data_IF_473885291488
#
_entry.id   IF_473885291488
#
_cell.length_a   1.000
_cell.length_b   1.000
_cell.length_c   1.000
_cell.angle_alpha   90.00
_cell.angle_beta   90.00
_cell.angle_gamma   90.00
#
_symmetry.space_group_name_H-M   'P 1'
#
loop_
_entity.id
_entity.type
_entity.pdbx_description
1 polymer ?
#
# COMPACT_ATOMS: atom_id res chain seq x y z
N UNK A 1 -4.94 11.66 -25.86
CA UNK A 1 -4.71 12.71 -24.68
C UNK A 1 -5.63 14.26 -24.96
N UNK A 2 -6.27 14.97 -24.43
CA UNK A 2 -6.84 16.04 -24.78
C UNK A 2 -5.93 17.21 -23.84
N UNK A 3 -5.87 18.21 -24.60
CA UNK A 3 -5.36 19.65 -23.73
C UNK A 3 -6.00 20.68 -23.83
N UNK A 4 -6.02 21.46 -23.13
CA UNK A 4 -6.29 22.96 -23.57
C UNK A 4 -4.89 23.88 -24.53
N UNK A 5 -3.96 23.69 -24.29
CA UNK A 5 -2.83 24.62 -24.82
C UNK A 5 -1.96 23.59 -25.47
N UNK A 6 -1.08 23.56 -26.29
CA UNK A 6 0.17 22.80 -26.57
C UNK A 6 1.06 23.82 -27.21
N UNK A 7 2.50 23.91 -26.48
CA UNK A 7 3.47 24.39 -27.22
C UNK A 7 4.40 23.38 -27.65
N UNK A 8 4.97 23.37 -29.29
CA UNK A 8 5.75 22.59 -29.52
C UNK A 8 7.06 23.51 -30.29
N UNK A 9 8.56 23.38 -30.36
CA UNK A 9 9.46 23.49 -30.82
C UNK A 9 10.29 22.92 -31.04
N UNK A 10 10.81 23.39 -32.61
CA UNK A 10 12.11 22.21 -33.39
C UNK A 10 12.65 21.96 -32.12
N UNK A 11 12.82 20.58 -32.21
CA UNK A 11 14.20 20.06 -31.21
C UNK A 11 13.59 20.13 -29.72
N UNK A 12 12.68 20.37 -28.99
CA UNK A 12 12.54 20.60 -27.78
C UNK A 12 11.05 19.33 -27.05
N UNK A 13 10.62 18.92 -26.25
CA UNK A 13 9.62 18.65 -25.58
C UNK A 13 8.58 19.13 -26.41
N UNK A 14 7.34 18.70 -26.31
CA UNK A 14 6.09 19.01 -26.68
C UNK A 14 5.25 19.22 -24.91
N UNK A 15 5.17 20.80 -24.77
CA UNK A 15 4.66 20.71 -23.60
C UNK A 15 2.75 21.02 -23.64
N UNK A 16 2.63 20.60 -23.23
CA UNK A 16 0.54 20.38 -22.82
C UNK A 16 0.08 21.63 -21.84
N UNK A 17 -0.98 21.75 -21.77
CA UNK A 17 -1.64 22.81 -20.39
C UNK A 17 -2.96 21.72 -20.16
N UNK A 18 -2.96 21.92 -18.87
CA UNK A 18 -4.54 21.55 -18.47
C UNK A 18 -4.90 20.22 -19.35
N UNK A 19 -4.40 18.90 -18.54
CA UNK A 19 -4.38 17.83 -19.51
C UNK A 19 -5.43 16.78 -19.23
N UNK A 20 -6.06 16.11 -19.90
CA UNK A 20 -7.33 14.91 -20.08
C UNK A 20 -6.39 14.13 -20.55
N UNK A 21 -6.11 13.00 -20.21
CA UNK A 21 -5.48 11.67 -20.80
C UNK A 21 -6.61 10.55 -20.33
N UNK A 22 -7.10 10.06 -21.41
CA UNK A 22 -8.16 8.49 -21.43
C UNK A 22 -7.52 7.84 -21.53
N UNK A 23 -8.25 6.38 -21.50
CA UNK A 23 -7.30 5.00 -22.31
C UNK A 23 -8.73 4.63 -21.78
N UNK A 24 -9.14 3.42 -23.19
CA UNK A 24 -10.30 2.78 -23.34
C UNK A 24 -10.02 1.25 -23.30
N UNK A 25 -10.70 0.42 -22.72
CA UNK A 25 -10.79 -0.72 -22.78
C UNK A 25 -11.25 -1.53 -24.21
N UNK A 26 -11.08 -2.84 -24.59
CA UNK A 26 -11.48 -3.41 -26.05
C UNK A 26 -12.85 -3.34 -26.17
N UNK A 27 -13.26 -2.93 -25.19
CA UNK A 27 -15.17 -2.49 -25.45
C UNK A 27 -15.28 -1.14 -25.80
N UNK A 28 -14.41 -0.14 -25.91
CA UNK A 28 -14.23 1.30 -25.90
C UNK A 28 -15.00 2.11 -24.74
N UNK A 29 -14.79 1.17 -23.42
CA UNK A 29 -15.05 2.22 -22.34
C UNK A 29 -13.88 2.76 -21.85
N UNK A 30 -14.44 4.18 -21.35
CA UNK A 30 -13.47 4.81 -20.65
C UNK A 30 -12.58 4.02 -19.37
N UNK A 31 -11.69 3.35 -19.46
CA UNK A 31 -10.83 2.57 -18.59
C UNK A 31 -10.13 3.32 -17.00
N UNK A 32 -9.24 4.32 -17.55
CA UNK A 32 -8.73 5.07 -16.55
C UNK A 32 -8.67 6.75 -17.52
N UNK A 33 -8.72 7.45 -16.37
CA UNK A 33 -8.56 8.72 -16.66
C UNK A 33 -7.71 9.65 -15.92
N UNK A 34 -6.69 10.49 -16.56
CA UNK A 34 -5.50 11.06 -16.01
C UNK A 34 -5.86 12.50 -16.16
N UNK A 35 -5.57 13.28 -15.14
CA UNK A 35 -5.70 14.63 -15.32
C UNK A 35 -4.06 15.49 -14.67
N UNK A 36 -3.50 16.74 -15.30
CA UNK A 36 -2.79 17.28 -14.58
C UNK A 36 -2.82 18.66 -15.04
N UNK A 37 -2.15 19.58 -14.48
CA UNK A 37 -2.10 20.76 -14.92
C UNK A 37 -1.32 20.94 -16.36
N UNK A 38 0.04 20.12 -16.55
CA UNK A 38 1.10 19.88 -17.60
C UNK A 38 1.50 18.72 -17.17
N UNK A 39 2.15 18.77 -18.85
CA UNK A 39 2.58 17.14 -19.62
C UNK A 39 4.14 17.84 -20.27
N UNK A 40 5.05 17.35 -20.64
CA UNK A 40 6.24 17.79 -21.38
C UNK A 40 6.07 15.92 -21.83
N UNK A 41 5.61 15.44 -23.09
CA UNK A 41 5.92 14.78 -24.19
C UNK A 41 7.56 14.46 -24.58
N UNK A 42 8.70 13.96 -24.28
CA UNK A 42 9.72 13.77 -24.28
C UNK A 42 10.41 12.92 -26.01
N UNK A 43 11.16 13.26 -26.07
CA UNK A 43 11.45 12.51 -27.47
C UNK A 43 12.13 10.83 -27.71
N UNK A 44 11.62 10.56 -26.72
CA UNK A 44 11.98 8.91 -26.47
C UNK A 44 10.16 8.69 -26.59
N UNK A 45 8.93 9.76 -26.51
CA UNK A 45 7.89 9.00 -26.33
C UNK A 45 7.51 9.01 -24.31
N UNK A 46 8.04 9.34 -23.72
CA UNK A 46 7.88 9.36 -22.51
C UNK A 46 7.03 10.48 -22.22
N UNK A 47 6.47 10.27 -21.28
CA UNK A 47 5.39 11.15 -20.82
C UNK A 47 5.92 12.00 -19.10
N UNK A 48 5.94 12.93 -18.67
CA UNK A 48 6.19 13.46 -17.54
C UNK A 48 4.75 14.73 -17.54
N UNK A 49 3.92 13.97 -16.74
CA UNK A 49 2.79 14.77 -16.23
C UNK A 49 3.45 15.44 -14.70
N UNK A 50 3.19 17.17 -14.10
CA UNK A 50 3.37 17.89 -13.25
C UNK A 50 2.53 18.62 -12.97
N UNK A 51 1.92 18.94 -11.42
CA UNK A 51 1.24 19.92 -10.95
C UNK A 51 -0.49 19.03 -10.51
N UNK A 52 -0.68 18.38 -9.74
CA UNK A 52 -1.97 18.17 -9.18
C UNK A 52 -2.09 16.37 -10.32
N UNK A 53 -1.50 15.85 -10.16
CA UNK A 53 -1.78 14.66 -10.59
C UNK A 53 -2.87 13.63 -10.28
N UNK A 54 -3.98 13.63 -10.55
CA UNK A 54 -5.12 12.84 -10.91
C UNK A 54 -4.99 11.45 -11.52
N UNK A 55 -4.97 10.40 -11.23
CA UNK A 55 -5.88 9.23 -11.79
C UNK A 55 -6.65 8.07 -11.38
N UNK A 56 -7.77 8.19 -12.29
CA UNK A 56 -9.19 7.54 -11.48
C UNK A 56 -9.33 6.65 -12.88
N UNK A 57 -9.64 5.27 -12.05
CA UNK A 57 -9.72 4.01 -12.82
C UNK A 57 -11.52 3.88 -13.10
N UNK A 58 -11.53 3.61 -14.24
CA UNK A 58 -13.35 3.65 -14.41
C UNK A 58 -13.64 2.46 -14.54
N UNK A 59 -12.94 1.41 -15.10
CA UNK A 59 -13.69 0.35 -15.08
C UNK A 59 -13.68 -0.75 -13.80
N UNK A 60 -14.03 -1.60 -13.29
CA UNK A 60 -13.84 -2.60 -12.03
C UNK A 60 -14.03 -1.60 -10.85
N UNK A 61 -13.12 -1.62 -10.13
CA UNK A 61 -12.93 -1.35 -8.60
C UNK A 61 -12.46 0.39 -8.88
N UNK A 62 -12.91 1.33 -8.07
CA UNK A 62 -13.01 2.40 -8.76
C UNK A 62 -10.99 2.81 -7.25
N UNK A 63 -10.32 3.16 -8.31
CA UNK A 63 -9.16 3.70 -7.24
C UNK A 63 -8.73 4.92 -7.83
N UNK A 64 -7.90 5.60 -6.71
CA UNK A 64 -7.62 7.18 -7.50
C UNK A 64 -6.37 7.12 -6.52
N UNK A 65 -5.78 7.67 -7.51
CA UNK A 65 -4.43 8.17 -7.37
C UNK A 65 -3.70 9.37 -7.06
N UNK A 66 -3.25 10.38 -6.66
CA UNK A 66 -3.24 11.63 -6.52
C UNK A 66 -1.07 11.51 -6.10
N UNK A 67 -0.72 12.69 -6.75
CA UNK A 67 0.50 12.70 -6.86
C UNK A 67 1.02 14.53 -7.51
N UNK A 68 1.91 14.86 -6.66
CA UNK A 68 2.75 15.91 -7.91
C UNK A 68 3.20 16.05 -9.10
N UNK A 69 3.97 14.99 -8.85
CA UNK A 69 4.48 14.52 -10.35
C UNK A 69 4.51 12.91 -10.75
N UNK A 70 4.32 12.48 -12.22
CA UNK A 70 4.33 11.20 -12.38
C UNK A 70 4.83 11.30 -13.91
N UNK A 71 5.64 10.19 -14.13
CA UNK A 71 6.48 10.14 -15.44
C UNK A 71 5.76 8.30 -15.61
N UNK A 72 4.90 8.45 -17.35
CA UNK A 72 4.77 7.32 -17.85
C UNK A 72 6.33 6.59 -19.05
N UNK A 73 6.53 5.61 -18.64
CA UNK A 73 7.62 5.28 -19.86
C UNK A 73 6.92 4.19 -20.57
N UNK A 74 7.07 4.87 -21.76
CA UNK A 74 5.87 4.09 -22.67
C UNK A 74 6.27 3.13 -23.24
N UNK A 75 7.81 2.41 -23.45
CA UNK A 75 8.17 1.42 -23.69
C UNK A 75 8.43 0.02 -22.58
N UNK A 76 8.56 0.43 -21.35
CA UNK A 76 8.35 -0.64 -20.55
C UNK A 76 6.64 -0.63 -19.89
N UNK A 77 6.05 0.42 -20.26
CA UNK A 77 4.53 -0.09 -19.57
C UNK A 77 5.19 0.60 -18.10
N UNK A 78 5.53 0.95 -17.64
CA UNK A 78 5.72 1.80 -16.41
C UNK A 78 5.76 3.04 -15.99
N UNK A 79 4.99 3.07 -14.56
CA UNK A 79 4.51 4.54 -14.37
C UNK A 79 5.32 4.60 -13.07
N UNK A 80 6.01 5.67 -12.74
CA UNK A 80 6.47 6.40 -11.46
C UNK A 80 6.35 7.77 -11.20
N UNK A 81 6.38 7.85 -9.72
CA UNK A 81 6.44 8.98 -9.02
C UNK A 81 7.53 9.17 -8.09
N UNK A 82 8.63 10.39 -7.51
CA UNK A 82 9.73 10.31 -6.68
C UNK A 82 8.87 11.09 -5.61
N UNK A 83 7.42 11.66 -6.10
CA UNK A 83 7.05 12.61 -4.82
C UNK A 83 6.32 11.68 -4.28
N UNK A 84 5.25 12.57 -3.23
CA UNK A 84 4.49 11.72 -2.24
C UNK A 84 3.06 11.59 -3.33
N UNK A 85 2.80 9.87 -2.75
CA UNK A 85 1.11 9.70 -3.39
C UNK A 85 0.69 9.33 -2.46
N UNK A 86 -0.78 9.48 -2.96
CA UNK A 86 -2.10 8.93 -1.89
C UNK A 86 -2.78 7.79 -3.07
N UNK A 87 -2.54 6.74 -2.86
CA UNK A 87 -3.78 5.99 -3.21
C UNK A 87 -4.85 5.74 -2.53
N UNK A 88 -5.86 5.44 -2.95
CA UNK A 88 -7.53 5.47 -2.30
C UNK A 88 -7.90 4.00 -3.29
N UNK A 89 -8.12 2.97 -2.92
CA UNK A 89 -9.03 1.60 -2.97
C UNK A 89 -10.12 2.15 -2.15
N UNK A 90 -11.20 0.49 -2.38
CA UNK A 90 -12.38 0.57 -1.80
C UNK A 90 -12.16 1.06 -0.26
N UNK A 91 -11.70 0.29 0.40
CA UNK A 91 -11.38 0.36 2.04
C UNK A 91 -10.26 0.73 2.58
N UNK A 92 -9.44 1.51 1.64
CA UNK A 92 -8.07 1.93 2.31
C UNK A 92 -7.76 2.86 1.13
N UNK A 93 -6.61 3.63 2.42
CA UNK A 93 -5.87 4.41 1.64
C UNK A 93 -4.51 4.19 2.20
N UNK A 94 -3.46 4.27 0.94
CA UNK A 94 -2.04 4.22 1.13
C UNK A 94 -1.53 5.68 0.87
N UNK A 95 -0.39 5.84 1.33
CA UNK A 95 0.55 7.05 1.45
C UNK A 95 2.08 6.43 1.39
N UNK A 96 3.13 7.14 0.56
CA UNK A 96 4.07 6.75 0.45
C UNK A 96 4.67 7.69 -0.12
N UNK A 97 6.30 7.77 0.26
CA UNK A 97 7.09 9.17 -0.61
C UNK A 97 7.28 8.54 -2.19
N UNK A 98 6.94 7.73 -2.71
CA UNK A 98 6.96 7.82 -4.07
C UNK A 98 6.80 6.30 -4.70
N UNK A 99 6.33 5.87 -6.08
CA UNK A 99 5.99 4.86 -6.53
C UNK A 99 6.66 4.63 -7.56
N UNK A 100 6.60 2.62 -8.23
CA UNK A 100 7.13 2.33 -9.17
C UNK A 100 6.03 1.59 -9.45
N UNK A 101 5.38 1.66 -10.57
CA UNK A 101 4.08 0.57 -11.11
C UNK A 101 4.50 0.28 -12.64
N UNK A 102 4.40 -0.94 -12.09
CA UNK A 102 4.57 -1.94 -14.17
C UNK A 102 2.61 -2.47 -14.36
N UNK A 103 2.17 -1.72 -15.12
CA UNK A 103 1.12 -2.01 -15.77
C UNK A 103 0.60 -3.45 -16.52
N UNK A 104 1.99 -4.06 -16.85
CA UNK A 104 1.07 -5.53 -17.07
C UNK A 104 1.44 -6.56 -16.02
N UNK A 105 1.54 -5.97 -15.30
CA UNK A 105 2.14 -7.29 -13.94
C UNK A 105 0.69 -7.52 -12.95
N UNK A 106 0.22 -5.83 -13.14
CA UNK A 106 -0.47 -5.43 -11.57
C UNK A 106 0.23 -5.21 -10.58
N UNK A 107 1.31 -5.09 -10.76
CA UNK A 107 2.20 -4.78 -9.96
C UNK A 107 3.15 -3.37 -9.15
N UNK A 108 3.13 -3.27 -7.78
CA UNK A 108 3.55 -2.00 -7.39
C UNK A 108 4.81 -2.07 -6.47
N UNK A 109 5.75 -1.44 -6.35
CA UNK A 109 6.33 -0.52 -5.73
C UNK A 109 6.34 0.45 -4.92
N UNK A 110 6.24 0.85 -3.25
CA UNK A 110 5.84 1.76 -2.73
C UNK A 110 7.16 2.85 -2.04
N UNK A 111 7.80 3.46 -2.17
CA UNK A 111 8.55 3.43 -2.11
C UNK A 111 8.80 4.50 -0.64
N UNK A 112 10.10 4.36 0.24
CA UNK A 112 9.96 5.39 1.26
C UNK A 112 8.95 4.49 2.56
N UNK A 113 9.00 5.70 3.50
CA UNK A 113 7.57 5.54 4.27
C UNK A 113 5.94 4.84 4.05
N UNK A 114 5.89 4.00 4.41
CA UNK A 114 4.46 3.54 3.94
C UNK A 114 3.23 3.34 4.69
N UNK A 115 2.36 4.06 4.78
CA UNK A 115 1.48 4.28 5.39
C UNK A 115 -0.34 3.46 5.10
N UNK A 116 -0.68 2.42 5.74
CA UNK A 116 -2.01 1.99 5.19
C UNK A 116 -2.77 2.23 6.20
N UNK A 117 -4.00 2.92 5.75
CA UNK A 117 -5.45 3.24 6.30
C UNK A 117 -6.29 1.95 5.92
N UNK A 118 -6.65 1.19 6.72
CA UNK A 118 -8.17 1.06 6.51
C UNK A 118 -9.42 1.75 7.09
N UNK A 119 -10.80 2.18 6.11
CA UNK A 119 -11.82 2.48 7.12
C UNK A 119 -12.47 1.55 8.04
N UNK A 120 -12.51 2.21 9.09
CA UNK A 120 -12.64 1.14 10.10
C UNK A 120 -11.86 0.43 10.99
N UNK A 121 -10.20 0.07 10.98
CA UNK A 121 -9.55 -0.93 10.63
C UNK A 121 -8.30 -0.35 11.44
N UNK A 122 -7.24 -1.15 11.44
CA UNK A 122 -6.21 -0.76 11.93
C UNK A 122 -5.10 -0.18 10.65
N UNK A 123 -3.43 0.99 11.48
CA UNK A 123 -3.22 1.76 10.53
C UNK A 123 -1.97 0.96 10.13
N UNK A 124 -1.53 0.20 9.17
CA UNK A 124 0.06 -0.39 9.37
C UNK A 124 0.93 0.95 8.56
N UNK A 125 2.31 0.62 9.58
CA UNK A 125 3.32 1.60 9.05
C UNK A 125 4.56 0.96 8.53
N UNK A 126 5.08 0.76 7.50
CA UNK A 126 6.29 0.05 7.12
C UNK A 126 7.06 0.44 5.97
N UNK A 127 8.39 0.35 5.74
CA UNK A 127 9.20 1.11 5.05
C UNK A 127 9.34 0.18 3.59
N UNK A 128 9.21 0.80 2.10
CA UNK A 128 9.28 0.35 1.15
C UNK A 128 8.03 -1.22 1.22
N UNK A 129 7.11 -0.84 0.29
CA UNK A 129 5.96 -1.81 0.44
C UNK A 129 5.78 -2.05 -1.15
N UNK A 130 6.14 -3.63 -1.33
CA UNK A 130 5.54 -4.25 -2.54
C UNK A 130 4.17 -4.55 -2.61
N UNK A 131 3.51 -4.28 -3.52
CA UNK A 131 2.30 -4.68 -3.76
C UNK A 131 1.43 -5.44 -5.18
N UNK A 132 0.80 -6.44 -5.09
CA UNK A 132 0.48 -7.09 -5.91
C UNK A 132 -1.02 -7.33 -6.42
N UNK A 133 -1.18 -6.70 -7.32
CA UNK A 133 -3.24 -6.75 -7.97
C UNK A 133 -3.13 -7.79 -8.35
N UNK A 134 -1.98 -8.63 -9.18
CA UNK A 134 -2.25 -9.01 -10.42
C UNK A 134 -3.30 -10.53 -9.70
N UNK A 135 -4.24 -10.43 -10.97
CA UNK A 135 -5.59 -11.74 -11.15
C UNK A 135 -6.13 -11.71 -9.91
N UNK A 136 -6.56 -10.43 -9.29
CA UNK A 136 -7.16 -10.27 -8.50
C UNK A 136 -6.79 -10.32 -7.09
N UNK A 137 -5.72 -10.84 -6.82
CA UNK A 137 -4.91 -10.83 -5.99
C UNK A 137 -4.84 -9.48 -4.94
N UNK A 138 -4.31 -9.65 -3.21
CA UNK A 138 -4.03 -8.25 -2.68
C UNK A 138 -2.90 -8.75 -1.95
N UNK A 139 -1.47 -8.71 -2.68
CA UNK A 139 -0.67 -8.93 -1.06
C UNK A 139 0.09 -8.19 -1.48
N UNK A 140 0.33 -7.90 0.35
CA UNK A 140 1.15 -6.70 0.54
C UNK A 140 2.65 -7.21 1.23
N UNK A 141 3.85 -6.42 0.85
CA UNK A 141 4.86 -7.51 1.20
C UNK A 141 5.97 -6.75 1.47
N UNK A 142 6.43 -6.36 2.78
CA UNK A 142 7.75 -5.41 3.09
C UNK A 142 8.67 -5.85 3.77
N UNK A 143 10.20 -5.83 3.83
CA UNK A 143 11.54 -6.30 3.95
C UNK A 143 11.56 -5.14 5.76
N UNK A 144 11.02 -4.04 5.92
CA UNK A 144 11.45 -3.13 6.59
C UNK A 144 10.85 -3.39 7.57
N UNK A 145 11.14 -2.15 9.12
CA UNK A 145 10.34 -2.41 9.98
C UNK A 145 9.03 -2.35 10.19
N UNK A 146 8.16 -2.81 10.66
CA UNK A 146 6.29 -2.74 10.29
C UNK A 146 5.70 -2.50 11.51
N UNK A 147 4.72 -1.71 11.96
CA UNK A 147 4.29 -1.19 13.40
C UNK A 147 2.97 -1.43 12.26
N UNK A 148 2.10 -2.18 13.15
CA UNK A 148 0.46 -1.96 12.98
C UNK A 148 0.00 -2.17 14.34
N UNK A 149 -1.12 -0.73 13.98
CA UNK A 149 -2.00 -0.44 15.23
C UNK A 149 -3.02 -0.63 15.19
N UNK A 150 -4.38 -1.11 16.72
CA UNK A 150 -5.38 -1.26 16.14
C UNK A 150 -5.88 -0.08 17.49
N UNK A 151 -7.14 -0.40 18.05
CA UNK A 151 -7.45 0.58 19.10
C UNK A 151 -6.92 -0.18 20.48
N UNK A 152 -6.88 -1.33 20.40
CA UNK A 152 -6.26 -2.15 21.61
C UNK A 152 -4.64 -2.13 21.78
N UNK A 153 -4.25 -2.54 20.93
CA UNK A 153 -2.91 -2.91 20.68
C UNK A 153 -1.93 -2.26 19.51
N UNK A 154 -0.43 -1.86 19.88
CA UNK A 154 0.14 -1.95 18.89
C UNK A 154 1.29 -2.98 19.12
N UNK A 155 1.08 -3.65 17.43
CA UNK A 155 2.60 -4.69 17.56
C UNK A 155 3.42 -4.22 16.42
N UNK A 156 4.91 -4.11 16.57
CA UNK A 156 5.71 -4.13 15.96
C UNK A 156 6.68 -5.31 15.52
N UNK A 157 7.39 -5.39 14.39
CA UNK A 157 8.28 -6.56 13.80
C UNK A 157 9.45 -5.78 13.31
N UNK A 158 10.28 -6.66 13.23
CA UNK A 158 11.74 -5.97 13.19
C UNK A 158 12.16 -6.39 11.05
N UNK A 159 11.58 -7.20 10.88
CA UNK A 159 11.63 -7.95 9.29
C UNK A 159 10.32 -7.86 8.46
N UNK A 160 9.44 -6.69 8.27
CA UNK A 160 8.50 -6.83 7.71
C UNK A 160 6.96 -7.48 7.89
N UNK A 161 6.71 -7.41 6.63
CA UNK A 161 5.25 -7.85 6.23
C UNK A 161 5.01 -9.25 5.29
N UNK A 162 4.37 -10.24 5.56
CA UNK A 162 3.62 -10.87 4.39
C UNK A 162 2.39 -10.88 4.57
N UNK A 163 1.59 -9.95 3.53
CA UNK A 163 -0.07 -10.10 3.83
C UNK A 163 -0.89 -10.59 2.50
N UNK A 164 -1.61 -11.17 3.14
CA UNK A 164 -2.34 -11.88 2.00
C UNK A 164 -4.15 -10.93 2.43
N UNK A 165 -4.29 -9.84 1.67
CA UNK A 165 -5.47 -9.00 1.97
C UNK A 165 -6.92 -9.62 1.72
N UNK A 166 -7.19 -10.58 0.60
CA UNK A 166 -7.95 -11.40 0.25
C UNK A 166 -8.19 -12.61 1.31
N UNK A 167 -7.93 -12.59 2.28
CA UNK A 167 -7.93 -13.40 3.37
C UNK A 167 -7.90 -13.12 4.93
N UNK A 168 -8.05 -11.50 4.69
CA UNK A 168 -7.38 -10.54 6.20
C UNK A 168 -6.29 -11.21 6.71
N UNK A 169 -5.11 -12.00 6.07
CA UNK A 169 -4.25 -12.60 6.97
C UNK A 169 -3.14 -11.57 7.14
N UNK A 170 -2.59 -11.48 8.16
CA UNK A 170 -1.16 -10.44 8.32
C UNK A 170 -0.22 -11.08 8.62
N UNK A 171 1.06 -11.63 8.01
CA UNK A 171 2.31 -12.36 8.88
C UNK A 171 3.18 -10.94 9.04
N UNK A 172 3.74 -10.99 10.34
CA UNK A 172 4.70 -9.68 10.76
C UNK A 172 5.79 -11.24 11.17
N UNK A 173 7.48 -10.72 10.30
CA UNK A 173 7.99 -11.34 10.63
C UNK A 173 9.32 -11.12 11.17
N UNK A 174 9.80 -12.30 11.28
CA UNK A 174 11.32 -11.64 12.56
C UNK A 174 10.78 -11.62 13.97
N UNK A 175 11.49 -10.75 14.70
CA UNK A 175 11.01 -10.69 16.62
C UNK A 175 9.96 -9.45 16.26
N UNK A 176 9.16 -10.10 17.07
CA UNK A 176 8.04 -8.86 17.04
C UNK A 176 7.24 -8.64 18.60
N UNK A 177 7.23 -7.29 18.72
CA UNK A 177 6.66 -6.76 20.24
C UNK A 177 5.17 -6.50 20.22
N UNK A 178 4.21 -7.27 20.91
CA UNK A 178 2.95 -6.54 21.25
C UNK A 178 2.96 -5.72 22.02
N UNK A 179 2.35 -4.77 22.47
CA UNK A 179 2.09 -3.97 23.55
C UNK A 179 0.42 -3.47 23.57
N UNK A 180 0.17 -3.91 24.72
CA UNK A 180 -1.47 -3.85 24.76
C UNK A 180 -1.93 -2.64 25.89
N UNK A 181 -2.89 -2.25 25.45
CA UNK A 181 -3.05 -0.92 26.12
C UNK A 181 -3.00 -0.58 27.70
N UNK A 182 -3.17 -2.17 28.25
CA UNK A 182 -3.04 -2.57 29.98
C UNK A 182 -1.71 -2.25 30.14
N UNK A 183 -0.54 -2.14 29.10
CA UNK A 183 0.45 -2.17 29.56
C UNK A 183 1.37 -3.62 29.65
N UNK A 184 0.69 -4.95 29.45
CA UNK A 184 0.93 -6.04 28.84
C UNK A 184 1.29 -6.34 27.94
N UNK A 185 2.81 -7.24 27.64
CA UNK A 185 3.65 -7.10 26.75
C UNK A 185 3.86 -7.99 26.46
N UNK A 186 3.99 -8.58 24.61
CA UNK A 186 4.21 -10.17 24.25
C UNK A 186 5.63 -10.10 23.54
N UNK A 187 6.19 -10.93 23.75
CA UNK A 187 7.78 -11.14 22.63
C UNK A 187 7.46 -12.37 22.30
N UNK A 188 7.25 -12.39 20.71
CA UNK A 188 7.70 -13.38 19.98
C UNK A 188 8.43 -13.82 18.60
N UNK A 189 8.88 -14.78 18.14
CA UNK A 189 9.61 -14.74 16.64
C UNK A 189 8.19 -14.93 15.56
N UNK A 190 8.03 -14.22 14.43
CA UNK A 190 6.65 -14.23 13.52
C UNK A 190 5.63 -13.86 14.65
N UNK A 191 4.36 -13.84 13.90
CA UNK A 191 3.26 -13.24 14.53
C UNK A 191 2.01 -13.23 12.99
N UNK A 192 1.37 -14.22 13.40
CA UNK A 192 -0.56 -14.08 12.32
C UNK A 192 -0.94 -13.21 13.04
N UNK A 193 -1.39 -12.11 12.81
CA UNK A 193 -2.67 -11.69 12.41
C UNK A 193 -4.03 -12.14 11.86
N UNK A 194 -4.86 -12.71 11.88
CA UNK A 194 -6.25 -13.22 11.36
C UNK A 194 -7.38 -12.25 11.87
N UNK A 195 -7.89 -11.69 10.62
CA UNK A 195 -9.11 -10.77 10.78
C UNK A 195 -10.20 -11.12 10.37
N UNK A 196 -10.14 -12.25 9.28
CA UNK A 196 -11.06 -13.27 8.92
C UNK A 196 -12.68 -13.43 9.07
N UNK A 197 -12.59 -13.70 10.68
CA UNK A 197 -13.39 -13.36 11.32
C UNK A 197 -14.48 -12.37 12.01
N UNK A 198 -13.61 -10.99 11.79
CA UNK A 198 -14.41 -9.63 12.25
C UNK A 198 -14.01 -9.32 13.41
N UNK A 199 -12.91 -10.50 13.72
CA UNK A 199 -12.06 -10.16 14.79
C UNK A 199 -10.34 -10.15 14.78
N UNK A 200 -9.85 -9.71 15.37
CA UNK A 200 -8.26 -10.02 15.89
C UNK A 200 -7.73 -10.80 16.49
N UNK A 201 -7.20 -11.71 15.84
CA UNK A 201 -6.54 -13.00 16.40
C UNK A 201 -5.26 -13.09 16.27
N UNK A 202 -4.38 -13.18 17.29
CA UNK A 202 -3.14 -13.07 17.28
C UNK A 202 -2.49 -14.50 17.33
N UNK A 203 -1.53 -15.06 16.34
CA UNK A 203 -1.34 -16.94 16.84
C UNK A 203 0.29 -16.52 16.14
N UNK A 204 1.08 -17.39 17.22
CA UNK A 204 2.26 -17.61 17.34
C UNK A 204 2.70 -18.68 17.40
N UNK A 205 3.62 -19.66 16.56
CA UNK A 205 4.26 -20.87 16.84
C UNK A 205 5.61 -21.40 16.91
N UNK A 206 5.81 -19.39 17.58
CA UNK A 206 7.45 -19.73 18.52
C UNK A 206 7.10 -19.59 19.64
N UNK A 207 8.68 -19.28 20.23
CA UNK A 207 8.42 -19.46 21.71
C UNK A 207 7.89 -18.13 21.51
N UNK A 208 6.77 -17.94 22.74
CA UNK A 208 6.72 -16.55 23.28
C UNK A 208 6.56 -16.17 24.78
N UNK A 209 7.07 -14.78 24.85
CA UNK A 209 7.55 -14.47 26.22
C UNK A 209 6.16 -13.64 26.82
N UNK A 210 5.20 -13.77 27.44
CA UNK A 210 4.15 -12.39 27.96
C UNK A 210 4.43 -12.16 29.66
N UNK A 211 4.13 -11.06 29.30
CA UNK A 211 4.64 -10.34 30.53
C UNK A 211 3.29 -8.88 30.75
N UNK A 212 3.11 -9.31 32.10
CA UNK A 212 1.95 -8.47 32.74
C UNK A 212 2.03 -8.06 34.05
N UNK A 213 1.31 -7.17 35.10
CA UNK A 213 1.74 -6.90 36.42
C UNK A 213 1.84 -8.41 37.37
N UNK A 214 2.53 -8.35 37.79
CA UNK A 214 2.73 -9.88 38.32
C UNK A 214 2.62 -11.01 37.69
N UNK A 215 2.72 -10.93 36.64
CA UNK A 215 2.58 -12.38 35.52
C UNK A 215 3.31 -11.97 34.45
N UNK A 216 4.34 -13.53 34.53
CA UNK A 216 5.37 -13.88 33.62
C UNK A 216 5.09 -14.94 33.15
N UNK A 217 4.49 -15.58 31.67
CA UNK A 217 4.71 -16.63 31.14
C UNK A 217 5.40 -17.07 29.96
N UNK A 218 5.92 -18.04 29.71
CA UNK A 218 6.81 -18.63 28.60
C UNK A 218 5.99 -20.13 27.94
N UNK A 219 5.49 -19.69 26.70
CA UNK A 219 4.94 -20.68 25.82
C UNK A 219 5.64 -21.14 24.47
N UNK A 220 5.41 -22.23 24.19
CA UNK A 220 6.20 -22.83 22.71
C UNK A 220 4.85 -22.33 21.66
N UNK A 221 3.55 -22.04 21.94
CA UNK A 221 2.82 -21.68 21.13
C UNK A 221 2.15 -20.20 21.77
N UNK A 222 1.28 -19.17 21.07
CA UNK A 222 0.00 -18.56 21.40
C UNK A 222 -0.76 -18.35 20.45
N UNK A 223 -2.05 -18.45 20.98
CA UNK A 223 -3.82 -18.07 20.87
C UNK A 223 -4.00 -17.07 21.46
N UNK A 224 -4.18 -15.33 21.05
CA UNK A 224 -5.05 -14.67 21.78
C UNK A 224 -5.92 -13.70 20.68
N UNK A 225 -7.37 -14.33 21.37
CA UNK A 225 -8.36 -13.74 20.86
C UNK A 225 -8.22 -12.26 21.47
N UNK A 226 -8.47 -11.23 20.59
CA UNK A 226 -8.64 -9.91 20.86
C UNK A 226 -9.89 -9.63 21.55
N UNK A 227 -10.93 -9.98 20.78
CA UNK A 227 -12.32 -9.40 21.27
C UNK A 227 -12.58 -10.35 22.57
N UNK A 228 -12.41 -10.95 22.52
CA UNK A 228 -12.67 -12.04 24.07
C UNK A 228 -11.32 -12.25 25.40
N UNK A 229 -10.33 -11.49 24.79
CA UNK A 229 -9.31 -11.12 25.99
C UNK A 229 -8.91 -12.66 26.51
N UNK A 230 -8.98 -13.61 25.12
CA UNK A 230 -8.68 -14.89 26.26
C UNK A 230 -7.26 -15.65 25.36
N UNK A 231 -6.21 -15.42 26.29
CA UNK A 231 -5.00 -16.01 26.06
C UNK A 231 -4.84 -17.61 25.88
N UNK A 232 -4.55 -18.53 25.26
CA UNK A 232 -4.33 -19.91 25.13
C UNK A 232 -3.07 -20.34 24.48
#
# INVERSE_FOLDING_TARGET
IEAETYFSYKDSPVLLLEIVAKTYDKSQQENLVLKSNRAKIMKSGDVVFNGDVNIVTKSGVLHQLDTEELTLLTESNQIKSESEITYLGINEKITSQGMEMNQDSDTMYLNGEVKIKQDFGPIIKTTNLFVNHYDGNKIYQSKGRTVYSSEDNTVSSEQGIDADMNKDLLNLLGKVNILGVSGSTIDSFNLTIDQSNGGEVFKSNDLVHYQATGVNIKAKKMYYDVPVKKLS
#
